data_IF_229717519041
#
_entry.id   IF_229717519041
#
_cell.length_a   1.000
_cell.length_b   1.000
_cell.length_c   1.000
_cell.angle_alpha   90.00
_cell.angle_beta   90.00
_cell.angle_gamma   90.00
#
_symmetry.space_group_name_H-M   'P 1'
#
loop_
_entity.id
_entity.type
_entity.pdbx_description
1 polymer ?
#
# COMPACT_ATOMS: atom_id res chain seq x y z
N UNK A 1 7.90 -43.60 13.40
CA UNK A 1 7.67 -42.40 12.70
C UNK A 1 8.45 -42.23 11.67
N UNK A 2 7.92 -42.14 10.48
CA UNK A 2 8.38 -41.77 9.19
C UNK A 2 9.58 -40.96 8.89
N UNK A 3 11.26 -40.52 8.64
CA UNK A 3 11.74 -39.29 7.68
C UNK A 3 10.75 -38.43 6.52
N UNK A 4 10.27 -39.42 6.31
CA UNK A 4 9.85 -38.58 5.12
C UNK A 4 8.16 -37.78 4.97
N UNK A 5 7.75 -38.33 7.00
CA UNK A 5 6.35 -37.55 6.90
C UNK A 5 6.87 -36.53 7.80
N UNK A 6 8.26 -36.36 8.26
CA UNK A 6 8.28 -35.10 8.50
C UNK A 6 9.04 -34.04 8.53
N UNK A 7 9.92 -34.52 7.13
CA UNK A 7 10.09 -33.63 5.84
C UNK A 7 9.02 -32.89 5.17
N UNK A 8 7.90 -33.17 4.90
CA UNK A 8 6.72 -33.12 4.34
C UNK A 8 6.00 -31.78 5.38
N UNK A 9 5.50 -32.54 6.85
CA UNK A 9 5.39 -31.52 7.75
C UNK A 9 5.85 -29.95 8.13
N UNK A 10 7.56 -29.98 7.48
CA UNK A 10 7.86 -28.93 7.98
C UNK A 10 8.17 -28.06 6.65
N UNK A 11 7.89 -28.77 5.70
CA UNK A 11 7.49 -27.66 4.59
C UNK A 11 6.21 -27.34 4.29
N UNK A 12 5.24 -27.90 4.75
CA UNK A 12 3.88 -27.30 4.99
C UNK A 12 3.99 -26.38 6.18
N UNK A 13 4.88 -26.57 7.53
CA UNK A 13 4.33 -25.24 8.63
C UNK A 13 5.17 -24.27 7.66
N UNK A 14 6.40 -24.45 6.86
CA UNK A 14 7.21 -23.14 6.65
C UNK A 14 6.21 -22.11 5.33
N UNK A 15 5.39 -23.02 4.45
CA UNK A 15 4.39 -21.81 3.77
C UNK A 15 3.40 -21.85 4.11
N UNK A 16 2.84 -22.17 5.83
CA UNK A 16 1.98 -21.62 6.44
C UNK A 16 2.27 -20.49 6.84
N UNK A 17 3.84 -20.37 7.70
CA UNK A 17 4.87 -19.49 8.07
C UNK A 17 4.58 -17.97 6.98
N UNK A 18 5.21 -18.24 5.77
CA UNK A 18 5.16 -17.45 4.62
C UNK A 18 3.99 -16.61 4.27
N UNK A 19 2.55 -17.54 4.27
CA UNK A 19 1.28 -17.06 3.93
C UNK A 19 0.87 -16.14 5.13
N UNK A 20 1.04 -16.21 6.31
CA UNK A 20 0.84 -15.63 7.33
C UNK A 20 1.62 -14.15 7.50
N UNK A 21 2.86 -14.20 7.13
CA UNK A 21 4.10 -13.11 7.19
C UNK A 21 3.35 -12.01 5.91
N UNK A 22 2.92 -12.81 4.94
CA UNK A 22 2.43 -11.74 3.71
C UNK A 22 0.96 -11.10 3.71
N UNK A 23 -0.14 -11.60 4.63
CA UNK A 23 -0.89 -11.43 4.92
C UNK A 23 -0.46 -9.86 6.26
N UNK A 24 0.32 -10.32 7.52
CA UNK A 24 0.52 -9.23 8.21
C UNK A 24 1.18 -7.63 7.41
N UNK A 25 2.22 -8.04 6.17
CA UNK A 25 2.69 -7.11 5.45
C UNK A 25 1.37 -6.26 4.90
N UNK A 26 0.38 -7.40 4.46
CA UNK A 26 -0.87 -6.68 3.36
C UNK A 26 -1.59 -5.77 4.37
N UNK A 27 -1.88 -5.99 5.90
CA UNK A 27 -2.70 -5.40 6.52
C UNK A 27 -1.78 -4.30 7.02
N UNK A 28 -0.51 -4.26 7.16
CA UNK A 28 0.09 -2.47 7.82
C UNK A 28 0.64 -2.17 6.44
N UNK A 29 0.53 -2.55 5.16
CA UNK A 29 0.14 -1.96 3.99
C UNK A 29 -1.16 -1.05 3.57
N UNK A 30 -1.67 -1.69 3.95
CA UNK A 30 -3.66 -1.27 3.57
C UNK A 30 -3.65 -0.18 4.99
N UNK A 31 -3.14 0.18 6.03
CA UNK A 31 -3.40 0.88 7.52
C UNK A 31 -2.51 1.96 6.95
N UNK A 32 -0.86 1.79 6.68
CA UNK A 32 -0.39 2.81 6.23
C UNK A 32 -0.89 3.56 4.98
N UNK A 33 -1.53 3.34 4.28
CA UNK A 33 -2.45 3.84 3.08
C UNK A 33 -3.38 5.15 3.76
N UNK A 34 -4.52 4.23 4.57
CA UNK A 34 -5.69 4.82 5.19
C UNK A 34 -5.35 6.01 6.08
N UNK A 35 -3.75 5.87 6.41
CA UNK A 35 -3.29 7.34 6.83
C UNK A 35 -2.64 7.90 6.29
N UNK A 36 -2.40 7.90 4.80
CA UNK A 36 -1.89 8.81 4.00
C UNK A 36 -2.81 9.33 3.16
N UNK A 37 -4.59 8.65 2.95
CA UNK A 37 -5.38 9.61 2.18
C UNK A 37 -6.22 10.18 3.11
N UNK A 38 -6.54 11.26 2.83
CA UNK A 38 -7.08 12.33 4.21
C UNK A 38 -8.59 11.72 3.82
N UNK A 39 -9.13 11.45 5.61
CA UNK A 39 -10.62 10.95 5.61
C UNK A 39 -10.71 9.40 4.87
N UNK A 40 -9.94 8.84 5.06
CA UNK A 40 -9.84 7.13 4.90
C UNK A 40 -9.35 6.62 5.60
N UNK A 41 -8.87 7.07 7.51
CA UNK A 41 -8.64 5.94 8.60
C UNK A 41 -9.63 4.62 8.71
N UNK A 42 -10.48 5.04 8.31
CA UNK A 42 -11.68 3.65 8.62
C UNK A 42 -12.27 3.52 7.30
N UNK A 43 -11.72 3.40 6.02
CA UNK A 43 -12.15 3.13 4.71
C UNK A 43 -12.11 2.06 4.84
N UNK A 44 -12.87 1.77 3.82
CA UNK A 44 -12.79 0.06 3.02
C UNK A 44 -11.67 -0.04 2.16
N UNK A 45 -11.52 -1.47 1.72
CA UNK A 45 -10.61 -1.20 1.32
C UNK A 45 -10.94 -0.98 -0.22
N UNK A 46 -11.90 -1.20 -0.72
CA UNK A 46 -12.31 -0.48 -2.04
C UNK A 46 -12.32 1.28 -2.69
N UNK A 47 -13.26 1.68 -1.53
CA UNK A 47 -13.07 3.52 -1.10
C UNK A 47 -11.65 3.66 -1.23
N UNK A 48 -11.02 3.10 -0.25
CA UNK A 48 -9.60 3.17 -0.10
C UNK A 48 -8.65 3.60 -1.16
N UNK A 49 -8.94 2.25 -2.43
CA UNK A 49 -8.13 2.42 -3.34
C UNK A 49 -8.42 3.81 -4.44
N UNK A 50 -10.21 3.87 -4.56
CA UNK A 50 -10.83 4.80 -5.29
C UNK A 50 -10.24 6.21 -4.99
N UNK A 51 -10.45 6.47 -3.30
CA UNK A 51 -9.88 7.63 -2.84
C UNK A 51 -8.50 7.77 -2.80
N UNK A 52 -7.36 6.61 -3.03
CA UNK A 52 -6.10 6.78 -3.57
C UNK A 52 -5.77 7.60 -4.64
N UNK A 53 -6.31 6.89 -5.52
CA UNK A 53 -6.17 6.82 -7.06
C UNK A 53 -6.66 9.12 -7.56
N UNK A 54 -7.77 8.92 -6.87
CA UNK A 54 -8.15 10.47 -7.05
C UNK A 54 -7.30 11.54 -6.27
N UNK A 55 -6.95 11.20 -5.03
CA UNK A 55 -5.76 12.08 -4.29
C UNK A 55 -4.36 11.90 -5.04
N UNK A 56 -3.94 10.49 -5.73
CA UNK A 56 -3.02 10.77 -6.60
C UNK A 56 -2.86 12.26 -7.89
N UNK A 57 -4.16 12.23 -8.37
CA UNK A 57 -4.66 12.81 -9.66
C UNK A 57 -4.30 14.63 -8.94
N UNK A 58 -4.71 14.65 -7.74
CA UNK A 58 -5.17 16.19 -7.20
C UNK A 58 -3.76 16.60 -7.08
N UNK A 59 -2.57 15.69 -6.08
CA UNK A 59 -1.25 15.82 -6.07
C UNK A 59 -0.68 16.03 -7.32
N UNK A 60 -0.70 15.55 -8.50
CA UNK A 60 0.02 15.75 -9.47
C UNK A 60 -0.08 17.03 -10.51
N UNK A 61 -1.76 16.87 -10.44
CA UNK A 61 -2.61 18.94 -10.40
C UNK A 61 -1.59 20.05 -9.93
N UNK A 62 -1.73 19.55 -8.79
CA UNK A 62 -1.34 20.69 -7.41
C UNK A 62 0.42 20.87 -8.27
N UNK A 63 1.11 19.71 -8.01
CA UNK A 63 2.52 20.09 -8.46
C UNK A 63 2.77 20.69 -10.20
N UNK A 64 1.66 20.17 -10.96
CA UNK A 64 1.94 20.84 -12.21
C UNK A 64 1.79 22.43 -12.11
N UNK A 65 0.73 22.73 -10.96
CA UNK A 65 0.78 24.37 -10.92
C UNK A 65 1.53 24.69 -10.71
N UNK A 66 2.68 24.64 -9.74
CA UNK A 66 3.51 25.17 -8.71
C UNK A 66 4.49 25.05 -9.49
N UNK A 67 4.71 24.40 -10.45
CA UNK A 67 5.81 24.14 -11.48
C UNK A 67 5.25 24.99 -12.52
N UNK A 68 4.48 25.41 -12.96
CA UNK A 68 3.89 26.72 -13.92
C UNK A 68 4.01 27.95 -13.11
N UNK A 69 3.79 28.12 -12.06
CA UNK A 69 3.72 28.89 -11.26
C UNK A 69 5.41 29.62 -11.15
N UNK A 70 6.31 28.83 -11.00
CA UNK A 70 7.71 28.54 -10.58
C UNK A 70 8.31 29.00 -12.28
N UNK A 71 7.86 28.90 -13.19
CA UNK A 71 7.83 29.37 -14.41
C UNK A 71 8.02 30.57 -14.46
N UNK A 72 6.93 31.04 -14.13
CA UNK A 72 6.13 32.02 -14.30
C UNK A 72 7.11 33.40 -13.50
N UNK A 73 7.41 33.04 -12.02
CA UNK A 73 8.22 34.30 -11.28
C UNK A 73 9.71 34.16 -11.49
N UNK A 74 10.29 32.75 -12.16
CA UNK A 74 11.49 32.62 -12.90
C UNK A 74 11.93 33.47 -14.47
N UNK A 75 10.49 33.88 -14.89
CA UNK A 75 10.63 34.31 -16.19
C UNK A 75 10.58 36.16 -15.84
N UNK A 76 10.22 36.43 -14.79
CA UNK A 76 10.04 37.84 -14.11
C UNK A 76 11.07 38.57 -13.23
#
# INVERSE_FOLDING_TARGET
>A
MNKRDMNVRRGHLIAKKKVKLVKFSLKRNISTLQKMIPGCEEADVETLFQKSIDHIMKLKLQVHILKCLLQVYEIN
#
